data_IF_042105552978
#
_entry.id   IF_042105552978
#
_cell.length_a   1.000
_cell.length_b   1.000
_cell.length_c   1.000
_cell.angle_alpha   90.00
_cell.angle_beta   90.00
_cell.angle_gamma   90.00
#
_symmetry.space_group_name_H-M   'P 1'
#
loop_
_entity.id
_entity.type
_entity.pdbx_description
1 polymer ?
#
# COMPACT_ATOMS: atom_id res chain seq x y z
N UNK A 1 2.62 -5.49 15.55
CA UNK A 1 0.98 -5.47 15.61
C UNK A 1 1.48 -3.79 14.20
N UNK A 2 0.95 -4.11 12.61
CA UNK A 2 1.06 -3.18 12.04
C UNK A 2 0.65 -1.85 12.55
N UNK A 3 1.90 -0.83 12.53
CA UNK A 3 2.08 0.63 13.53
C UNK A 3 2.33 1.51 12.14
N UNK A 4 2.57 1.68 10.89
CA UNK A 4 3.16 2.14 10.01
C UNK A 4 3.05 1.68 8.40
N UNK A 5 2.62 2.08 7.31
CA UNK A 5 2.17 1.87 6.15
C UNK A 5 2.63 2.82 5.44
N UNK A 6 3.82 2.72 4.30
CA UNK A 6 4.44 3.72 3.41
C UNK A 6 4.36 3.43 2.22
N UNK A 7 3.67 4.28 1.40
CA UNK A 7 3.48 3.67 0.27
C UNK A 7 4.11 4.27 -1.13
N UNK A 8 4.95 4.15 -1.80
CA UNK A 8 6.01 5.15 -2.72
C UNK A 8 5.55 4.69 -4.53
N UNK A 9 4.87 5.31 -5.12
CA UNK A 9 4.88 4.91 -6.54
C UNK A 9 4.34 3.37 -6.60
N UNK A 10 3.04 3.37 -5.97
CA UNK A 10 2.67 2.29 -6.50
C UNK A 10 1.12 2.64 -7.46
N UNK A 11 0.54 1.58 -8.24
CA UNK A 11 -0.13 2.02 -9.29
C UNK A 11 -0.49 3.36 -9.17
N UNK A 12 -1.46 3.91 -8.42
CA UNK A 12 -2.26 5.26 -8.57
C UNK A 12 -1.87 6.07 -7.49
N UNK A 13 -0.68 5.83 -6.90
CA UNK A 13 -0.40 6.63 -5.20
C UNK A 13 0.60 6.51 -5.86
N UNK A 14 1.01 8.16 -5.57
CA UNK A 14 2.70 8.69 -5.45
C UNK A 14 3.17 8.53 -4.39
N UNK A 15 2.29 8.80 -3.37
CA UNK A 15 2.49 8.80 -2.06
C UNK A 15 1.81 8.33 -1.18
N UNK A 16 1.99 7.68 -0.18
CA UNK A 16 1.02 7.80 0.86
C UNK A 16 1.43 7.31 2.22
N UNK A 17 1.35 7.56 3.85
CA UNK A 17 1.83 7.54 4.90
C UNK A 17 0.89 7.52 5.77
N UNK A 18 0.32 5.88 6.42
CA UNK A 18 -0.76 5.70 7.36
C UNK A 18 0.03 5.22 8.75
N UNK A 19 -0.58 6.03 9.89
CA UNK A 19 -0.49 5.57 11.11
C UNK A 19 -1.53 4.71 11.56
N UNK A 20 -1.25 3.21 11.99
CA UNK A 20 -2.28 2.24 12.51
C UNK A 20 -2.64 2.62 13.90
N UNK A 21 -4.14 2.89 14.59
CA UNK A 21 -3.58 2.75 15.88
C UNK A 21 -4.40 1.13 16.18
N UNK A 22 -4.60 0.97 17.72
CA UNK A 22 -4.87 -0.54 17.74
C UNK A 22 -6.19 -0.42 17.70
N UNK A 23 -6.81 -2.01 17.72
CA UNK A 23 -8.12 -1.78 17.42
C UNK A 23 -8.58 -2.03 15.79
N UNK A 24 -9.70 -2.15 15.38
CA UNK A 24 -10.51 -1.85 14.09
C UNK A 24 -9.93 -0.38 13.36
N UNK A 25 -9.56 -0.54 12.38
CA UNK A 25 -9.08 -0.11 11.34
C UNK A 25 -10.18 -0.25 10.21
N UNK A 26 -10.88 0.71 9.47
CA UNK A 26 -11.95 0.44 8.70
C UNK A 26 -11.94 1.48 7.04
N UNK A 27 -11.57 0.74 6.02
CA UNK A 27 -11.32 1.46 4.93
C UNK A 27 -12.61 1.65 4.22
N UNK A 28 -12.46 2.74 3.58
CA UNK A 28 -14.09 3.35 2.91
C UNK A 28 -13.59 4.01 1.78
N UNK A 29 -14.25 4.32 1.02
CA UNK A 29 -13.85 4.94 -0.73
C UNK A 29 -15.08 4.75 -1.59
N UNK A 30 -15.27 5.35 -2.28
CA UNK A 30 -16.61 5.87 -3.69
C UNK A 30 -16.06 4.24 -4.60
N UNK A 31 -15.08 4.03 -5.06
CA UNK A 31 -14.33 2.73 -5.54
C UNK A 31 -13.79 1.61 -5.17
N UNK A 32 -13.55 0.54 -5.30
CA UNK A 32 -12.82 -0.34 -4.31
C UNK A 32 -11.05 -0.78 -5.14
N UNK A 33 -10.51 0.78 -6.17
CA UNK A 33 -9.48 0.45 -6.43
C UNK A 33 -8.39 0.78 -5.27
N UNK A 34 -8.86 2.02 -5.10
CA UNK A 34 -7.57 3.09 -3.61
C UNK A 34 -7.64 1.70 -2.63
N UNK A 35 -8.43 0.72 -2.26
CA UNK A 35 -8.46 -0.08 -0.99
C UNK A 35 -7.76 -1.30 -2.12
N UNK A 36 -8.11 -1.65 -3.05
CA UNK A 36 -7.60 -2.61 -3.54
C UNK A 36 -5.83 -2.78 -3.51
N UNK A 37 -5.46 -1.71 -3.80
CA UNK A 37 -4.14 -1.12 -4.04
C UNK A 37 -3.25 -0.73 -2.65
N UNK A 38 -4.05 -0.93 -1.57
CA UNK A 38 -3.89 -1.02 -0.36
C UNK A 38 -3.76 -2.10 0.30
N UNK A 39 -4.10 -2.75 -0.24
CA UNK A 39 -3.68 -4.63 0.31
C UNK A 39 -3.22 -5.32 -0.63
N UNK A 40 -3.11 -4.83 -1.89
CA UNK A 40 -1.79 -5.40 -2.59
C UNK A 40 -0.12 -4.67 -2.16
N UNK A 41 -0.58 -3.24 -1.19
CA UNK A 41 0.91 -2.87 -0.67
C UNK A 41 1.07 -3.97 0.19
N UNK A 42 -0.16 -3.47 1.46
CA UNK A 42 0.28 -4.26 2.65
C UNK A 42 0.62 -6.12 2.29
N UNK A 43 0.31 -6.62 1.56
CA UNK A 43 0.36 -8.38 0.96
C UNK A 43 2.06 -8.29 0.13
N UNK A 44 2.44 -7.20 -0.30
CA UNK A 44 3.85 -7.27 -0.59
C UNK A 44 4.95 -6.79 0.17
N UNK A 45 4.32 -5.94 1.00
CA UNK A 45 5.27 -5.73 2.45
C UNK A 45 5.91 -6.91 3.47
N UNK A 46 4.36 -7.69 3.15
CA UNK A 46 4.72 -8.76 4.12
C UNK A 46 4.90 -10.44 2.99
N UNK A 47 5.50 -10.13 1.95
CA UNK A 47 6.66 -10.51 1.18
C UNK A 47 5.68 -11.64 -0.06
N UNK A 48 4.33 -11.26 0.07
CA UNK A 48 3.44 -11.40 -1.08
C UNK A 48 4.78 -11.24 -2.76
N UNK A 49 4.45 -11.98 -4.02
CA UNK A 49 5.05 -11.91 -5.12
C UNK A 49 5.22 -10.33 -5.74
N UNK A 50 6.27 -10.05 -6.04
CA UNK A 50 6.03 -8.70 -6.35
C UNK A 50 5.86 -8.51 -7.92
N UNK A 51 4.81 -7.89 -8.62
CA UNK A 51 4.37 -7.32 -9.75
C UNK A 51 4.44 -5.86 -10.22
N UNK A 52 5.78 -6.52 -11.76
CA UNK A 52 6.08 -5.26 -12.62
C UNK A 52 4.69 -4.19 -12.33
N UNK A 53 3.61 -4.91 -12.44
CA UNK A 53 2.00 -3.95 -12.73
C UNK A 53 1.89 -3.25 -11.82
N UNK A 54 2.28 -3.43 -10.43
CA UNK A 54 2.33 -2.70 -9.27
C UNK A 54 3.14 -1.22 -9.00
N UNK A 55 4.19 -1.27 -10.26
CA UNK A 55 5.00 0.22 -10.16
C UNK A 55 4.04 1.30 -11.08
N UNK A 56 4.06 2.87 -10.77
CA UNK A 56 3.22 3.40 -10.84
C UNK A 56 3.91 3.58 -12.21
N UNK A 57 2.66 3.90 -13.34
CA UNK A 57 3.13 4.24 -14.62
C UNK A 57 3.88 5.62 -14.41
N UNK A 58 5.30 5.46 -15.22
CA UNK A 58 6.33 6.71 -15.58
C UNK A 58 7.26 6.44 -13.93
N UNK A 59 7.47 5.80 -13.00
CA UNK A 59 7.91 5.55 -12.19
C UNK A 59 9.24 4.36 -12.84
N UNK A 60 10.46 4.69 -11.98
CA UNK A 60 10.90 3.44 -12.48
C UNK A 60 11.31 2.38 -10.96
N UNK A 61 10.46 2.81 -10.16
CA UNK A 61 10.68 1.69 -8.76
C UNK A 61 9.37 2.08 -7.74
N UNK A 62 8.52 1.05 -7.32
CA UNK A 62 7.53 0.96 -6.34
C UNK A 62 8.28 0.79 -5.05
N UNK A 63 7.91 0.92 -3.90
CA UNK A 63 8.18 0.65 -2.63
C UNK A 63 7.10 0.81 -1.66
N UNK A 64 7.02 -0.08 -0.84
CA UNK A 64 6.05 -0.43 0.35
C UNK A 64 7.07 -0.75 1.56
N UNK A 65 6.55 -0.28 2.30
CA UNK A 65 6.96 -0.10 3.59
C UNK A 65 6.72 -0.60 4.98
N UNK A 66 6.48 -1.71 5.52
CA UNK A 66 5.55 -1.83 6.72
C UNK A 66 6.22 -1.20 8.01
N UNK A 67 5.68 -1.23 9.21
CA UNK A 67 6.29 -1.32 10.26
C UNK A 67 5.31 -2.35 11.46
N UNK A 68 5.65 -3.03 12.67
CA UNK A 68 4.68 -3.30 12.78
C UNK A 68 5.22 -3.42 14.51
#
# INVERSE_FOLDING_TARGET
>A
MLSHLSIRDIVLIERLDIEFKTGLSVLTGETGAGKSILLDSLSLALGARGDASLVRHGADQGQVAAVF
#
